data_IF_253874574699
#
_entry.id   IF_253874574699
#
_cell.length_a   1.000
_cell.length_b   1.000
_cell.length_c   1.000
_cell.angle_alpha   90.00
_cell.angle_beta   90.00
_cell.angle_gamma   90.00
#
_symmetry.space_group_name_H-M   'P 1'
#
loop_
_entity.id
_entity.type
_entity.pdbx_description
1 polymer ?
#
# COMPACT_ATOMS: atom_id res chain seq x y z
N UNK A 1 18.37 9.49 3.15
CA UNK A 1 18.11 7.83 3.01
C UNK A 1 16.81 7.06 2.68
N UNK A 2 15.68 8.27 3.00
CA UNK A 2 14.64 7.87 2.18
C UNK A 2 13.92 8.86 2.93
N UNK A 3 13.60 9.36 3.85
CA UNK A 3 12.72 10.75 4.30
C UNK A 3 13.00 11.70 3.66
N UNK A 4 14.65 11.81 3.51
CA UNK A 4 15.42 13.21 3.07
C UNK A 4 15.71 13.64 1.80
N UNK A 5 15.85 12.26 1.04
CA UNK A 5 15.48 11.99 -0.12
C UNK A 5 14.27 12.40 -1.13
N UNK A 6 13.20 11.77 -1.00
CA UNK A 6 11.99 11.70 -1.13
C UNK A 6 11.13 13.01 -1.05
N UNK A 7 11.30 13.95 0.17
CA UNK A 7 10.57 14.98 0.31
C UNK A 7 9.50 15.03 1.49
N UNK A 8 9.01 13.62 1.35
CA UNK A 8 7.81 12.88 2.41
C UNK A 8 8.13 12.41 4.00
N UNK A 9 7.29 13.17 4.23
CA UNK A 9 6.75 12.86 5.51
C UNK A 9 6.31 11.24 5.58
N UNK A 10 7.65 10.34 6.65
CA UNK A 10 7.06 9.60 7.11
C UNK A 10 6.74 9.07 8.55
N UNK A 11 5.83 8.46 8.81
CA UNK A 11 5.76 8.34 10.45
C UNK A 11 5.67 6.77 10.00
N UNK A 12 6.15 6.19 11.51
CA UNK A 12 5.78 4.43 11.64
C UNK A 12 5.04 4.53 13.37
N UNK A 13 4.08 3.69 13.14
CA UNK A 13 3.63 3.86 14.41
C UNK A 13 2.91 2.26 14.37
N UNK A 14 3.39 1.79 15.65
CA UNK A 14 3.12 -0.07 16.38
C UNK A 14 2.40 0.34 17.45
N UNK A 15 1.46 1.04 17.95
CA UNK A 15 1.23 1.63 19.05
C UNK A 15 -0.41 -0.02 19.32
N UNK A 16 -0.54 -0.73 18.36
CA UNK A 16 -0.99 -1.94 18.75
C UNK A 16 -0.27 -3.41 19.13
N UNK A 17 -0.98 -3.81 20.74
CA UNK A 17 0.48 -3.95 21.05
C UNK A 17 0.14 -5.26 20.95
N UNK A 18 -0.59 -6.25 20.07
CA UNK A 18 -0.69 -7.64 19.65
C UNK A 18 -0.63 -8.17 18.57
N UNK A 19 0.78 -7.77 17.35
CA UNK A 19 0.86 -8.41 16.20
C UNK A 19 2.23 -7.47 15.39
N UNK A 20 2.89 -7.96 14.66
CA UNK A 20 4.31 -7.85 13.93
C UNK A 20 3.77 -6.26 12.96
N UNK A 21 2.77 -6.02 12.79
CA UNK A 21 2.38 -5.41 12.12
C UNK A 21 2.36 -4.01 12.32
N UNK A 22 2.85 -2.62 11.58
CA UNK A 22 3.22 -1.65 11.72
C UNK A 22 2.93 -0.92 10.83
N UNK A 23 1.49 0.82 11.49
CA UNK A 23 1.27 1.31 9.63
C UNK A 23 2.37 2.15 9.63
N UNK A 24 2.58 2.41 8.49
CA UNK A 24 3.65 3.67 7.73
C UNK A 24 2.61 4.69 7.01
N UNK A 25 2.74 5.49 7.55
CA UNK A 25 1.82 6.73 6.97
C UNK A 25 3.12 7.67 6.19
N UNK A 26 2.45 7.81 4.86
CA UNK A 26 3.86 8.46 4.20
C UNK A 26 2.63 9.69 3.51
N UNK A 27 3.45 10.62 3.70
CA UNK A 27 2.58 12.50 2.96
C UNK A 27 3.53 13.25 2.73
N UNK A 28 2.92 13.91 1.68
CA UNK A 28 3.68 15.32 1.34
C UNK A 28 2.74 16.58 0.80
N UNK A 29 3.16 17.58 0.16
CA UNK A 29 2.85 18.53 -0.21
C UNK A 29 2.95 18.24 -1.86
N UNK A 30 1.81 17.77 -2.57
CA UNK A 30 1.94 17.75 -4.38
C UNK A 30 1.96 18.55 -4.96
N UNK A 31 2.53 18.94 -5.89
CA UNK A 31 2.42 19.96 -6.75
C UNK A 31 2.60 19.39 -8.48
N UNK A 32 1.84 19.72 -9.04
CA UNK A 32 1.55 19.61 -10.55
C UNK A 32 2.96 19.87 -11.13
N UNK A 33 3.55 20.27 -11.24
CA UNK A 33 4.81 20.93 -11.76
C UNK A 33 5.61 19.85 -11.58
N UNK A 34 5.52 19.10 -10.53
CA UNK A 34 6.67 18.03 -9.94
C UNK A 34 6.65 16.54 -10.52
N UNK A 35 8.20 16.52 -11.27
CA UNK A 35 8.06 15.18 -12.24
C UNK A 35 7.85 14.09 -11.57
N UNK A 36 7.85 13.58 -10.42
CA UNK A 36 7.19 12.71 -9.69
C UNK A 36 6.60 12.89 -8.22
N UNK A 37 5.51 11.97 -7.76
CA UNK A 37 5.00 12.39 -6.45
C UNK A 37 6.10 12.05 -5.42
N UNK A 38 6.04 13.49 -4.08
CA UNK A 38 7.01 12.37 -3.48
C UNK A 38 6.36 11.32 -2.73
N UNK A 39 5.30 11.70 -2.30
CA UNK A 39 4.36 10.41 -1.71
C UNK A 39 5.06 8.96 -2.37
N UNK A 40 4.60 9.01 -3.97
CA UNK A 40 4.55 7.74 -4.82
C UNK A 40 6.20 7.28 -4.75
N UNK A 41 7.27 8.38 -4.50
CA UNK A 41 8.40 8.18 -4.73
C UNK A 41 9.17 7.52 -3.44
N UNK A 42 8.14 7.49 -1.86
CA UNK A 42 8.79 7.47 -0.70
C UNK A 42 8.59 5.62 -0.55
N UNK A 43 7.34 6.08 -1.05
CA UNK A 43 6.42 4.18 -0.73
C UNK A 43 6.97 2.93 -1.89
N UNK A 44 7.97 3.41 -3.59
CA UNK A 44 8.55 3.13 -4.27
C UNK A 44 9.71 2.51 -3.15
N UNK A 45 10.33 3.19 -2.86
CA UNK A 45 11.75 3.38 -1.99
C UNK A 45 11.24 2.32 -0.92
N UNK A 46 10.16 1.91 0.03
CA UNK A 46 9.89 1.33 0.94
C UNK A 46 9.59 0.10 0.42
N UNK A 47 8.98 -0.44 -0.30
CA UNK A 47 8.35 -1.41 -1.04
C UNK A 47 9.30 -2.63 -0.46
N UNK A 48 10.45 -2.70 -1.15
CA UNK A 48 11.16 -3.43 -0.58
C UNK A 48 11.80 -4.10 0.75
N UNK A 49 11.73 -3.02 1.58
CA UNK A 49 11.52 -3.27 2.46
C UNK A 49 10.63 -3.68 3.88
N UNK A 50 9.52 -3.20 3.33
CA UNK A 50 8.30 -3.79 3.99
C UNK A 50 7.49 -5.02 3.35
N UNK A 51 8.00 -5.42 2.25
CA UNK A 51 7.83 -6.85 1.80
C UNK A 51 7.97 -8.01 2.28
N UNK A 52 7.01 -8.91 2.39
CA UNK A 52 7.30 -10.58 3.12
C UNK A 52 8.41 -11.00 1.82
N UNK A 53 9.32 -11.67 2.51
CA UNK A 53 10.26 -12.46 1.61
C UNK A 53 9.84 -13.42 1.05
N UNK A 54 9.01 -13.50 0.43
CA UNK A 54 8.62 -14.33 -0.96
C UNK A 54 9.70 -15.47 -1.05
N UNK A 55 9.26 -16.87 -1.42
CA UNK A 55 10.21 -18.62 -1.27
C UNK A 55 11.35 -17.61 -2.62
N UNK A 56 12.02 -18.28 -1.84
CA UNK A 56 13.57 -17.41 -3.23
C UNK A 56 13.25 -18.66 -4.26
N UNK A 57 13.16 -20.18 -4.00
CA UNK A 57 12.93 -21.06 -4.96
C UNK A 57 12.72 -20.98 -5.90
N UNK A 58 11.82 -20.01 -6.29
CA UNK A 58 10.88 -19.82 -7.57
C UNK A 58 12.40 -18.32 -9.07
N UNK A 59 13.14 -18.03 -7.92
CA UNK A 59 14.16 -17.42 -8.60
C UNK A 59 13.31 -15.92 -8.95
N UNK A 60 12.12 -15.74 -8.76
CA UNK A 60 11.32 -14.19 -9.17
C UNK A 60 10.95 -13.30 -7.97
N UNK A 61 11.83 -12.27 -8.09
CA UNK A 61 11.51 -11.40 -7.02
C UNK A 61 9.88 -10.91 -7.21
N UNK A 62 9.27 -10.94 -6.05
CA UNK A 62 7.96 -10.14 -5.78
C UNK A 62 8.20 -9.65 -4.89
N UNK A 63 7.39 -8.74 -4.85
CA UNK A 63 7.46 -7.36 -4.00
C UNK A 63 5.56 -7.27 -3.54
N UNK A 64 5.17 -7.18 -2.36
CA UNK A 64 4.18 -6.96 -2.14
C UNK A 64 3.84 -5.48 -1.27
N UNK A 65 2.70 -5.12 -1.78
CA UNK A 65 2.54 -4.06 -1.19
C UNK A 65 0.77 -3.98 -0.37
N UNK A 66 0.87 -4.02 1.04
CA UNK A 66 -0.48 -3.32 1.70
C UNK A 66 -0.98 -2.18 1.86
N UNK A 67 -1.90 -1.97 1.27
CA UNK A 67 -2.69 -0.62 1.34
C UNK A 67 -3.72 -0.41 2.10
N UNK A 68 -3.95 0.18 3.04
CA UNK A 68 -5.51 0.94 3.77
C UNK A 68 -6.15 1.78 2.80
N UNK A 69 -7.30 1.52 2.88
CA UNK A 69 -7.93 2.19 2.05
C UNK A 69 -9.66 2.72 3.09
N UNK A 70 -9.55 4.08 3.14
CA UNK A 70 -11.31 3.91 3.35
C UNK A 70 -11.62 3.46 3.06
N UNK A 71 -13.42 2.88 4.12
CA UNK A 71 -14.06 1.97 3.16
C UNK A 71 -14.91 2.88 2.54
N UNK A 72 -15.16 3.90 2.82
CA UNK A 72 -15.66 4.88 1.91
C UNK A 72 -15.64 5.34 0.06
N UNK A 73 -14.08 5.02 0.24
CA UNK A 73 -13.32 5.42 -1.14
C UNK A 73 -12.83 4.38 -1.47
N UNK A 74 -13.03 2.28 -1.39
CA UNK A 74 -12.68 1.53 -1.98
C UNK A 74 -13.85 1.42 -3.07
N UNK A 75 -14.83 1.43 -3.44
CA UNK A 75 -15.79 1.26 -4.59
C UNK A 75 -14.88 2.26 -5.78
N UNK A 76 -14.21 3.04 -5.50
CA UNK A 76 -13.51 3.93 -6.49
C UNK A 76 -12.15 3.17 -7.20
N UNK A 77 -11.96 1.78 -6.39
CA UNK A 77 -10.99 0.93 -7.01
C UNK A 77 -11.80 -0.46 -7.95
N UNK A 78 -12.60 -0.94 -6.95
CA UNK A 78 -13.17 -1.95 -7.32
C UNK A 78 -14.17 -1.49 -8.82
N UNK A 79 -14.73 0.10 -9.00
CA UNK A 79 -15.28 -0.12 -9.99
C UNK A 79 -17.01 -0.72 -9.83
N UNK A 80 -17.30 -0.11 -10.70
CA UNK A 80 -19.17 -0.93 -11.10
C UNK A 80 -18.92 -2.13 -11.79
N UNK A 81 -19.09 -3.30 -10.88
CA UNK A 81 -19.39 -4.54 -11.04
C UNK A 81 -17.83 -5.21 -11.09
N UNK A 82 -16.89 -4.62 -10.18
CA UNK A 82 -15.45 -5.01 -10.68
C UNK A 82 -14.44 -4.31 -11.45
N UNK A 83 -15.09 -3.78 -12.54
CA UNK A 83 -14.81 -3.45 -13.91
C UNK A 83 -13.03 -2.77 -13.69
N UNK A 84 -12.88 -1.88 -12.69
CA UNK A 84 -11.66 -0.74 -12.74
C UNK A 84 -10.89 -1.82 -12.05
N UNK A 85 -10.98 -2.60 -10.98
CA UNK A 85 -9.57 -3.69 -10.37
C UNK A 85 -9.58 -4.78 -11.49
N UNK A 86 -10.18 -5.48 -12.32
CA UNK A 86 -10.11 -6.34 -13.06
C UNK A 86 -9.18 -5.81 -14.31
N UNK A 87 -9.55 -4.46 -14.90
CA UNK A 87 -8.79 -3.82 -15.72
C UNK A 87 -7.06 -3.06 -14.93
N UNK A 88 -7.31 -3.21 -14.03
CA UNK A 88 -6.08 -3.00 -13.31
C UNK A 88 -5.00 -4.10 -13.12
N UNK A 89 -5.73 -5.40 -12.67
CA UNK A 89 -5.21 -6.38 -12.70
C UNK A 89 -4.37 -6.86 -14.40
N UNK A 90 -5.58 -6.40 -15.23
CA UNK A 90 -4.96 -6.92 -16.70
C UNK A 90 -3.89 -6.25 -17.11
N UNK A 91 -3.48 -4.97 -16.87
CA UNK A 91 -2.92 -3.87 -17.27
C UNK A 91 -1.83 -4.12 -16.54
N UNK A 92 -1.52 -4.32 -15.28
CA UNK A 92 -0.14 -3.93 -14.30
C UNK A 92 0.06 -5.57 -14.30
N UNK A 93 -0.55 -6.73 -14.41
CA UNK A 93 -0.10 -7.99 -14.35
C UNK A 93 -0.02 -8.51 -12.64
N UNK A 94 0.13 -7.24 -11.81
CA UNK A 94 -0.01 -7.67 -10.36
C UNK A 94 -1.15 -8.25 -10.30
N UNK A 95 -1.12 -9.02 -8.81
CA UNK A 95 -2.07 -9.51 -8.18
C UNK A 95 -2.81 -8.84 -7.06
N UNK A 96 -3.55 -8.13 -7.60
CA UNK A 96 -4.94 -7.04 -6.49
C UNK A 96 -5.74 -7.76 -5.72
N UNK A 97 -5.69 -7.95 -4.60
CA UNK A 97 -6.87 -8.34 -4.02
C UNK A 97 -7.61 -7.26 -3.17
N UNK A 98 -8.73 -7.85 -2.47
CA UNK A 98 -9.44 -6.55 -1.61
C UNK A 98 -9.50 -7.81 -0.29
N UNK A 99 -9.26 -7.46 0.67
CA UNK A 99 -9.70 -7.95 1.96
C UNK A 99 -10.60 -7.82 2.88
N UNK A 100 -11.65 -8.34 3.30
CA UNK A 100 -12.57 -7.87 3.84
C UNK A 100 -12.05 -7.93 5.23
N UNK A 101 -13.00 -6.79 6.18
CA UNK A 101 -12.54 -6.47 7.34
C UNK A 101 -12.22 -7.44 8.61
N UNK A 102 -12.70 -8.62 8.19
CA UNK A 102 -12.39 -9.75 9.14
C UNK A 102 -10.98 -10.36 8.92
N UNK A 103 -10.25 -9.98 7.71
CA UNK A 103 -8.69 -10.29 7.49
C UNK A 103 -8.05 -9.58 7.91
N UNK A 104 -8.55 -7.85 8.33
CA UNK A 104 -7.61 -6.96 8.55
C UNK A 104 -6.77 -6.99 9.49
N UNK A 105 -5.34 -6.41 9.60
CA UNK A 105 -4.35 -7.00 10.83
C UNK A 105 -4.94 -5.62 11.90
N UNK A 106 -4.78 -6.06 13.23
CA UNK A 106 -4.95 -5.19 14.03
C UNK A 106 -4.85 -3.33 13.57
N UNK A 107 -4.10 -3.49 13.35
CA UNK A 107 -3.29 -1.77 12.87
C UNK A 107 -4.60 -1.02 12.32
N UNK A 108 -5.40 -1.75 11.64
CA UNK A 108 -6.16 -1.55 11.00
C UNK A 108 -7.56 -0.95 11.28
N UNK A 109 -8.12 0.11 11.10
CA UNK A 109 -8.98 0.89 11.46
C UNK A 109 -10.33 -0.11 10.60
N UNK A 110 -11.17 -0.07 11.85
CA UNK A 110 -12.59 -0.38 11.39
C UNK A 110 -13.06 0.34 10.16
N UNK A 111 -12.83 1.38 9.68
CA UNK A 111 -13.35 2.46 8.57
C UNK A 111 -12.69 1.81 7.45
N UNK A 112 -11.59 1.28 7.44
CA UNK A 112 -10.46 0.56 6.66
C UNK A 112 -10.93 -0.37 5.71
N UNK A 113 -10.41 -0.59 5.06
CA UNK A 113 -10.53 -2.05 3.73
C UNK A 113 -9.10 -2.18 3.47
N UNK A 114 -8.49 -3.15 2.87
CA UNK A 114 -6.97 -3.80 2.22
C UNK A 114 -6.51 -3.78 1.12
N UNK A 115 -6.52 -3.61 0.44
CA UNK A 115 -5.62 -3.81 -0.69
C UNK A 115 -4.58 -4.48 -1.15
#
# INVERSE_FOLDING_TARGET
MIKQESGAVIKVDSSTSEGDDCLITISAKEFFEDTFSPTIEAAVRLQPRCSEKVDRDSGIISFTTRLLVPTSRIGCLIGKGGAIVTEMRRLTKANIRILSKENLPKVASDDDEMV
#
